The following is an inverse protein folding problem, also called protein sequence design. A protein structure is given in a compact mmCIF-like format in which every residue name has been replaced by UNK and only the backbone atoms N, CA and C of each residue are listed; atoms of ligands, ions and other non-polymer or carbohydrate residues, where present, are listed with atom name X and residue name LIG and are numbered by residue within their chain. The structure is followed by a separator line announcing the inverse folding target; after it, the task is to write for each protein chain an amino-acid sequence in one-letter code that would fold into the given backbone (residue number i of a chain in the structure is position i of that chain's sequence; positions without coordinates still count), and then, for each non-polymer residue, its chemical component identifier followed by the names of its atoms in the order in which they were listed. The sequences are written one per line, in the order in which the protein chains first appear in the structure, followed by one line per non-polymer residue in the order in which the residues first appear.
data_IF_416066969657
#
_entry.id   IF_416066969657
#
_cell.length_a   1.000
_cell.length_b   1.000
_cell.length_c   1.000
_cell.angle_alpha   90.00
_cell.angle_beta   90.00
_cell.angle_gamma   90.00
#
_symmetry.space_group_name_H-M   'P 1'
#
loop_
_entity.id
_entity.type
_entity.pdbx_description
1 polymer ?
#
# COMPACT_ATOMS: atom_id res chain seq x y z
N UNK A 1 -31.00 -14.46 -10.96
CA UNK A 1 -31.23 -13.00 -12.00
C UNK A 1 -30.21 -12.22 -12.09
N UNK A 2 -29.91 -11.63 -13.12
CA UNK A 2 -29.00 -10.37 -13.17
C UNK A 2 -30.04 -9.32 -13.12
N UNK A 3 -29.49 -8.09 -12.30
CA UNK A 3 -30.77 -6.77 -11.92
C UNK A 3 -29.93 -5.87 -12.53
N UNK A 4 -28.65 -5.25 -12.61
CA UNK A 4 -28.29 -4.77 -12.89
C UNK A 4 -26.73 -5.38 -12.92
N UNK A 5 -25.75 -4.72 -13.97
CA UNK A 5 -24.24 -4.98 -14.07
C UNK A 5 -23.46 -5.78 -12.53
N UNK A 6 -23.07 -6.47 -12.94
CA UNK A 6 -22.30 -7.29 -11.54
C UNK A 6 -23.35 -7.29 -10.20
N UNK A 7 -24.75 -7.19 -10.41
CA UNK A 7 -25.58 -7.59 -9.20
C UNK A 7 -26.33 -8.39 -9.76
N UNK A 8 -26.37 -9.71 -8.93
CA UNK A 8 -27.51 -10.77 -9.08
C UNK A 8 -28.18 -11.21 -8.04
N UNK A 9 -29.43 -10.98 -8.34
CA UNK A 9 -30.41 -11.03 -6.99
C UNK A 9 -30.91 -13.56 -6.78
N UNK A 10 -30.87 -13.70 -5.44
CA UNK A 10 -30.78 -14.70 -5.55
C UNK A 10 -31.96 -14.76 -4.87
N UNK A 11 -33.32 -15.43 -4.85
CA UNK A 11 -34.62 -15.74 -4.43
C UNK A 11 -34.55 -16.97 -3.46
N UNK A 12 -34.48 -16.85 -2.06
CA UNK A 12 -33.98 -18.11 -1.16
C UNK A 12 -35.42 -19.05 -0.68
N UNK A 13 -35.30 -19.58 -0.36
CA UNK A 13 -36.51 -20.83 0.34
C UNK A 13 -37.00 -20.10 1.59
N UNK A 14 -38.02 -19.26 1.98
CA UNK A 14 -38.41 -18.41 2.77
C UNK A 14 -39.16 -16.54 2.10
N UNK A 15 -38.72 -16.84 0.87
CA UNK A 15 -38.91 -15.28 0.14
C UNK A 15 -38.22 -14.19 0.36
N UNK A 16 -36.69 -14.22 1.20
CA UNK A 16 -35.66 -13.18 1.00
C UNK A 16 -34.97 -13.47 0.05
N UNK A 17 -34.59 -12.34 -0.77
CA UNK A 17 -33.67 -12.11 -1.75
C UNK A 17 -32.42 -11.44 -1.54
N UNK A 18 -31.45 -12.32 -1.92
CA UNK A 18 -29.97 -11.93 -1.86
C UNK A 18 -29.56 -11.08 -3.02
N UNK A 19 -28.54 -9.93 -2.66
CA UNK A 19 -28.18 -9.47 -4.01
C UNK A 19 -26.64 -9.68 -3.99
N UNK A 20 -25.96 -10.38 -4.34
CA UNK A 20 -25.01 -10.79 -4.84
C UNK A 20 -24.01 -10.04 -5.97
N UNK A 21 -22.87 -9.00 -4.94
CA UNK A 21 -22.15 -8.21 -5.62
C UNK A 21 -21.09 -8.86 -6.54
N UNK A 22 -20.83 -8.79 -7.91
CA UNK A 22 -19.53 -8.73 -8.35
C UNK A 22 -19.26 -10.65 -8.43
N UNK A 23 -20.18 -11.69 -8.11
CA UNK A 23 -20.02 -12.69 -8.04
C UNK A 23 -18.98 -13.38 -6.87
N UNK A 24 -19.21 -12.41 -5.75
CA UNK A 24 -18.58 -12.66 -4.74
C UNK A 24 -16.78 -12.34 -5.01
N UNK A 25 -16.18 -11.93 -6.20
CA UNK A 25 -15.26 -11.17 -6.48
C UNK A 25 -14.67 -9.97 -5.86
N UNK A 26 -13.73 -9.18 -5.43
CA UNK A 26 -13.03 -8.20 -5.01
C UNK A 26 -14.09 -7.15 -5.66
N UNK A 27 -15.30 -6.53 -5.20
CA UNK A 27 -15.97 -5.75 -5.59
C UNK A 27 -15.50 -4.35 -5.99
N UNK A 28 -14.37 -4.21 -5.38
CA UNK A 28 -14.41 -2.56 -5.71
C UNK A 28 -13.33 -2.93 -6.50
N UNK A 29 -13.20 -3.82 -7.34
CA UNK A 29 -12.33 -3.89 -8.53
C UNK A 29 -13.22 -4.71 -9.86
N UNK A 30 -13.86 -5.51 -9.79
CA UNK A 30 -15.10 -5.91 -10.45
C UNK A 30 -16.19 -4.92 -10.78
N UNK A 31 -16.63 -4.36 -9.77
CA UNK A 31 -17.81 -3.49 -9.94
C UNK A 31 -17.64 -1.99 -9.66
N UNK A 32 -16.17 -1.71 -9.32
CA UNK A 32 -15.84 -0.28 -9.10
C UNK A 32 -14.08 -0.04 -9.72
N UNK A 33 -13.63 0.98 -9.61
CA UNK A 33 -12.63 1.34 -10.13
C UNK A 33 -11.30 1.30 -9.50
N UNK A 34 -11.62 -0.10 -8.77
CA UNK A 34 -10.45 -0.12 -7.50
C UNK A 34 -9.85 1.13 -6.58
N UNK A 35 -8.53 1.35 -6.15
CA UNK A 35 -8.26 2.11 -5.61
C UNK A 35 -7.54 3.41 -6.30
N UNK A 36 -7.86 4.63 -5.78
CA UNK A 36 -7.36 5.95 -6.48
C UNK A 36 -6.19 5.85 -6.80
N UNK A 37 -5.68 6.16 -8.01
CA UNK A 37 -4.38 6.49 -8.86
C UNK A 37 -3.58 7.18 -7.28
N UNK A 38 -3.66 7.81 -6.65
CA UNK A 38 -3.18 8.71 -5.57
C UNK A 38 -2.68 7.86 -4.53
N UNK A 39 -3.26 6.59 -4.45
CA UNK A 39 -3.21 5.80 -3.69
C UNK A 39 -2.06 4.18 -4.19
N UNK A 40 -2.63 4.44 -5.17
CA UNK A 40 -1.95 3.47 -6.51
C UNK A 40 -0.27 3.51 -7.25
N UNK A 41 -0.10 4.81 -6.75
CA UNK A 41 0.79 5.73 -7.54
C UNK A 41 1.85 5.32 -6.18
N UNK A 42 1.90 5.53 -4.57
CA UNK A 42 2.63 4.67 -3.94
C UNK A 42 3.07 3.62 -3.74
N UNK A 43 2.11 3.11 -4.25
CA UNK A 43 2.24 1.09 -3.95
C UNK A 43 2.92 0.73 -5.40
N UNK A 44 2.72 1.45 -6.53
CA UNK A 44 3.27 1.15 -7.71
C UNK A 44 5.00 1.61 -7.87
N UNK A 45 5.15 2.94 -6.56
CA UNK A 45 6.37 3.69 -6.42
C UNK A 45 7.36 2.53 -5.56
N UNK A 46 6.40 1.67 -4.31
CA UNK A 46 7.34 1.20 -3.76
C UNK A 46 8.24 -0.68 -4.78
N UNK A 47 6.75 -0.69 -5.76
CA UNK A 47 7.48 -2.02 -6.64
C UNK A 47 8.52 -1.81 -7.32
N UNK A 48 8.66 -0.18 -7.70
CA UNK A 48 9.82 -0.24 -9.19
C UNK A 48 10.96 0.15 -8.19
N UNK A 49 11.04 0.26 -6.79
CA UNK A 49 12.70 0.45 -5.99
C UNK A 49 12.58 -0.97 -5.67
N UNK A 50 11.38 -1.78 -5.57
CA UNK A 50 12.10 -2.84 -5.03
C UNK A 50 12.90 -3.44 -6.63
N UNK A 51 11.98 -3.28 -7.30
CA UNK A 51 12.60 -4.05 -8.58
C UNK A 51 14.66 -3.47 -9.04
N UNK A 52 14.05 -2.19 -8.69
CA UNK A 52 15.22 -1.43 -8.70
C UNK A 52 16.48 -2.25 -7.40
N UNK A 53 15.95 -2.39 -6.35
CA UNK A 53 16.67 -2.87 -5.16
C UNK A 53 17.24 -4.79 -5.53
N UNK A 54 16.47 -5.19 -6.41
CA UNK A 54 16.76 -6.44 -6.49
C UNK A 54 17.26 -6.95 -7.82
N UNK A 55 17.36 -5.62 -9.03
CA UNK A 55 18.76 -6.02 -9.94
C UNK A 55 19.98 -4.94 -9.42
N UNK A 56 20.25 -4.46 -8.78
CA UNK A 56 21.59 -3.62 -7.95
C UNK A 56 21.82 -4.73 -7.10
N UNK A 57 21.16 -5.59 -6.09
CA UNK A 57 21.64 -6.69 -5.27
C UNK A 57 21.15 -8.00 -5.56
N UNK A 58 21.00 -8.69 -6.97
CA UNK A 58 20.65 -10.00 -7.00
C UNK A 58 21.58 -10.86 -6.45
N UNK A 59 22.81 -10.45 -7.00
CA UNK A 59 24.14 -11.37 -6.21
C UNK A 59 24.06 -12.39 -5.28
N UNK A 60 23.45 -10.91 -4.42
CA UNK A 60 24.07 -10.81 -2.50
C UNK A 60 22.54 -11.63 -2.00
N UNK A 61 21.29 -11.78 -3.02
CA UNK A 61 19.97 -11.48 -1.91
C UNK A 61 19.99 -13.39 -2.07
N UNK A 62 19.55 -13.97 -1.01
CA UNK A 62 18.68 -15.11 -0.91
C UNK A 62 17.70 -15.77 -1.75
N UNK A 63 17.33 -16.97 -2.22
CA UNK A 63 15.94 -17.33 -2.80
C UNK A 63 15.04 -17.57 -2.09
N UNK A 64 14.66 -16.47 -1.02
CA UNK A 64 13.77 -16.03 0.12
C UNK A 64 12.50 -14.86 -0.53
N UNK A 65 11.62 -15.43 0.71
CA UNK A 65 10.29 -14.03 0.34
C UNK A 65 11.13 -13.32 1.47
N UNK A 66 11.77 -11.80 0.80
CA UNK A 66 12.92 -11.02 1.47
C UNK A 66 11.87 -9.69 2.04
N UNK A 67 11.86 -8.58 3.01
CA UNK A 67 11.36 -7.61 3.20
C UNK A 67 12.70 -6.51 2.87
N UNK A 68 11.86 -5.58 1.57
CA UNK A 68 12.82 -4.39 1.71
C UNK A 68 13.28 -3.94 2.90
N UNK A 69 14.35 -3.35 2.74
CA UNK A 69 14.85 -2.25 3.53
C UNK A 69 13.76 -1.55 3.82
N UNK A 70 14.13 -0.41 5.29
CA UNK A 70 12.94 0.66 5.43
C UNK A 70 13.39 1.65 4.62
N UNK A 71 14.17 1.96 4.45
CA UNK A 71 14.84 2.89 3.42
C UNK A 71 14.25 3.44 1.89
N UNK A 72 13.86 1.79 1.58
CA UNK A 72 13.03 1.97 0.25
C UNK A 72 11.79 2.53 0.37
N UNK A 73 10.89 2.43 1.47
CA UNK A 73 9.44 2.90 1.98
C UNK A 73 9.80 4.63 2.21
N UNK A 74 10.68 5.03 2.87
CA UNK A 74 10.92 6.17 3.41
C UNK A 74 11.17 7.23 1.97
N UNK A 75 12.00 6.59 0.75
CA UNK A 75 12.31 7.30 -0.35
C UNK A 75 10.48 7.76 -1.10
N UNK A 76 9.84 6.20 -1.09
CA UNK A 76 8.68 6.55 -1.60
C UNK A 76 8.16 7.91 -1.13
N UNK A 77 7.58 7.76 0.24
CA UNK A 77 7.29 8.64 1.26
C UNK A 77 7.72 10.07 0.84
N UNK A 78 8.84 10.12 0.91
CA UNK A 78 9.71 11.78 0.63
C UNK A 78 9.21 12.23 -1.17
N UNK A 79 9.71 11.34 -1.78
CA UNK A 79 8.93 11.54 -3.39
C UNK A 79 7.58 11.99 -3.50
N UNK A 80 6.56 11.02 -2.88
CA UNK A 80 5.04 11.56 -2.64
C UNK A 80 5.18 13.08 -1.89
N UNK A 81 6.14 13.20 -0.42
CA UNK A 81 5.58 14.43 -0.38
C UNK A 81 6.39 15.45 -1.34
N UNK A 82 7.44 15.75 -1.74
CA UNK A 82 7.97 16.60 -2.56
C UNK A 82 7.04 17.06 -3.92
N UNK A 83 6.14 15.69 -4.70
CA UNK A 83 5.38 15.66 -5.15
C UNK A 83 4.09 16.78 -5.37
N UNK A 84 3.51 16.29 -3.57
CA UNK A 84 2.36 17.25 -3.14
C UNK A 84 2.81 18.62 -2.75
N UNK A 85 4.18 19.07 -3.21
CA UNK A 85 4.72 20.28 -2.56
C UNK A 85 5.05 20.50 -0.78
N UNK A 86 4.88 19.09 -0.31
CA UNK A 86 4.76 19.59 1.52
C UNK A 86 6.26 19.07 1.95
N UNK A 87 7.16 20.16 2.62
CA UNK A 87 7.97 20.45 3.37
C UNK A 87 7.76 19.45 4.70
N UNK A 88 8.50 18.64 5.29
CA UNK A 88 8.49 17.98 6.60
C UNK A 88 9.94 18.47 7.22
N UNK A 89 9.72 18.56 8.85
CA UNK A 89 11.15 19.17 8.97
C UNK A 89 11.87 18.29 9.31
N UNK A 90 13.18 18.39 10.08
CA UNK A 90 14.01 17.70 10.30
C UNK A 90 14.35 17.80 11.87
N UNK A 91 15.15 16.21 12.31
CA UNK A 91 15.52 16.53 13.78
C UNK A 91 16.41 17.33 14.28
N UNK A 92 16.74 18.00 14.80
CA UNK A 92 17.85 19.24 15.55
C UNK A 92 19.08 17.71 16.13
N UNK A 93 20.36 18.25 15.56
CA UNK A 93 21.01 17.25 16.58
C UNK A 93 21.23 16.92 17.96
N UNK A 94 20.33 17.87 18.72
CA UNK A 94 20.03 17.61 19.85
C UNK A 94 18.65 16.93 20.44
N UNK A 95 17.96 16.92 19.44
CA UNK A 95 16.76 15.78 19.37
C UNK A 95 17.12 14.47 19.14
N UNK A 96 17.84 14.39 18.10
CA UNK A 96 18.25 12.86 17.19
C UNK A 96 19.28 12.43 18.58
N UNK A 97 20.09 13.32 19.67
CA UNK A 97 20.83 12.69 20.44
C UNK A 97 20.13 12.30 21.36
N UNK A 98 19.22 13.25 22.01
CA UNK A 98 18.01 13.00 22.67
C UNK A 98 17.80 11.64 22.48
N UNK A 99 17.11 11.02 21.32
CA UNK A 99 16.36 9.75 21.10
C UNK A 99 17.42 8.70 20.93
N UNK A 100 18.55 8.62 20.89
CA UNK A 100 19.40 8.08 20.49
C UNK A 100 20.07 7.57 21.83
N UNK A 101 20.11 8.48 23.03
CA UNK A 101 20.44 8.17 24.33
C UNK A 101 19.39 7.23 25.21
N UNK A 102 20.75 6.59 25.83
CA UNK A 102 19.48 5.86 27.05
C UNK A 102 19.85 6.70 28.62
N UNK A 103 20.54 7.91 28.71
CA UNK A 103 20.78 8.31 29.61
C UNK A 103 19.51 9.41 30.11
N UNK A 104 18.54 9.61 29.11
CA UNK A 104 17.31 10.57 29.68
C UNK A 104 16.47 9.92 29.49
N UNK A 105 15.85 8.78 29.31
CA UNK A 105 14.50 8.25 29.61
C UNK A 105 14.64 6.63 30.50
N UNK A 106 13.50 6.30 30.80
CA UNK A 106 13.18 5.31 31.83
C UNK A 106 12.98 3.93 31.12
#
# INVERSE_FOLDING_TARGET
EQVRPHVEAYRLAGGRTLYLLAEGRLVNLAAGDGHPAEIMDMSFGVQVLALRYLVEHARKLPRDVIRLPGEVDEAVCRMRLEALGIAIDTLTPEQQAYLSSWQEGT
#
